data_IF_551679170736
#
_entry.id   IF_551679170736
#
_cell.length_a   1.000
_cell.length_b   1.000
_cell.length_c   1.000
_cell.angle_alpha   90.00
_cell.angle_beta   90.00
_cell.angle_gamma   90.00
#
_symmetry.space_group_name_H-M   'P 1'
#
loop_
_entity.id
_entity.type
_entity.pdbx_description
1 polymer ?
#
# COMPACT_ATOMS: atom_id res chain seq x y z
N UNK A 1 15.48 1.82 -8.27
CA UNK A 1 16.22 1.19 -7.69
C UNK A 1 15.79 -0.39 -7.23
N UNK A 2 17.21 -0.77 -6.82
CA UNK A 2 16.98 -2.47 -6.55
C UNK A 2 15.96 -2.37 -5.70
N UNK A 3 15.85 -1.83 -4.37
CA UNK A 3 14.60 -2.15 -3.77
C UNK A 3 13.94 -1.90 -4.03
N UNK A 4 13.23 -0.78 -4.72
CA UNK A 4 11.75 -0.72 -5.34
C UNK A 4 11.35 -1.44 -6.27
N UNK A 5 12.48 -2.57 -7.19
CA UNK A 5 12.16 -3.95 -8.43
C UNK A 5 12.17 -4.95 -7.25
N UNK A 6 12.76 -4.94 -6.44
CA UNK A 6 12.56 -6.23 -5.45
C UNK A 6 11.25 -6.67 -4.77
N UNK A 7 10.64 -5.11 -4.33
CA UNK A 7 9.57 -4.52 -3.57
C UNK A 7 8.49 -5.01 -4.80
N UNK A 8 8.29 -4.78 -5.86
CA UNK A 8 7.46 -4.91 -7.06
C UNK A 8 7.41 -6.18 -7.41
N UNK A 9 8.40 -6.83 -7.33
CA UNK A 9 8.39 -8.62 -7.67
C UNK A 9 7.77 -9.20 -6.68
N UNK A 10 7.79 -8.71 -5.44
CA UNK A 10 6.99 -9.76 -4.06
C UNK A 10 5.64 -9.51 -4.48
N UNK A 11 5.03 -8.29 -4.87
CA UNK A 11 3.93 -7.47 -5.05
C UNK A 11 2.81 -8.40 -5.95
N UNK A 12 3.69 -8.89 -7.23
CA UNK A 12 3.23 -9.49 -8.13
C UNK A 12 2.47 -10.56 -7.93
N UNK A 13 3.04 -11.52 -7.20
CA UNK A 13 2.71 -12.69 -6.37
C UNK A 13 1.10 -12.16 -5.05
N UNK A 14 1.01 -11.08 -4.52
CA UNK A 14 0.16 -10.69 -3.42
C UNK A 14 -1.09 -10.12 -4.24
N UNK A 15 -2.31 -10.62 -3.09
CA UNK A 15 -3.48 -10.37 -3.70
C UNK A 15 -3.55 -9.05 -2.64
N UNK A 16 -4.35 -8.48 -3.44
CA UNK A 16 -5.34 -7.06 -2.41
C UNK A 16 -5.60 -7.30 -1.31
N UNK A 17 -5.89 -6.79 -0.09
CA UNK A 17 -6.03 -6.83 1.32
C UNK A 17 -6.81 -6.30 1.29
N UNK A 18 -7.00 -4.87 0.50
CA UNK A 18 -7.97 -3.60 1.34
C UNK A 18 -8.83 -3.23 -0.54
N UNK A 19 -10.07 -3.17 -0.43
CA UNK A 19 -10.29 -2.45 -1.96
C UNK A 19 -11.26 -0.95 -0.83
N UNK A 20 -10.98 -0.05 -2.14
CA UNK A 20 -11.16 1.34 -2.27
C UNK A 20 -12.68 1.74 -2.98
N UNK A 21 -13.61 1.58 -2.51
CA UNK A 21 -15.03 1.73 -2.83
C UNK A 21 -15.19 3.47 -3.13
N UNK A 22 -16.76 3.43 -2.94
CA UNK A 22 -17.40 4.82 -3.36
C UNK A 22 -17.19 5.52 -2.23
N UNK A 23 -16.86 5.45 -1.24
CA UNK A 23 -16.77 6.45 0.22
C UNK A 23 -14.82 6.47 -0.03
N UNK A 24 -14.11 6.07 -1.05
CA UNK A 24 -13.11 6.09 -0.89
C UNK A 24 -11.98 6.72 0.09
N UNK A 25 -11.27 7.29 0.57
CA UNK A 25 -10.16 7.09 1.60
C UNK A 25 -11.22 7.81 3.01
N UNK A 26 -11.36 6.86 3.63
CA UNK A 26 -11.88 7.00 5.05
C UNK A 26 -10.55 7.32 6.48
N UNK A 27 -11.25 7.91 7.95
CA UNK A 27 -9.81 7.50 8.53
C UNK A 27 -10.13 6.22 9.22
N UNK A 28 -11.41 5.29 9.09
CA UNK A 28 -10.77 4.15 9.47
C UNK A 28 -10.24 3.31 8.80
N UNK A 29 -10.57 3.63 7.24
CA UNK A 29 -9.73 3.21 6.58
C UNK A 29 -7.84 3.26 6.33
N UNK A 30 -7.66 4.26 6.62
CA UNK A 30 -6.41 4.91 6.72
C UNK A 30 -5.84 4.12 8.06
N UNK A 31 -6.43 3.81 9.14
CA UNK A 31 -5.92 3.23 10.62
C UNK A 31 -5.80 2.02 10.32
N UNK A 32 -6.78 1.07 9.61
CA UNK A 32 -6.88 0.03 8.69
C UNK A 32 -5.41 -0.54 8.01
N UNK A 33 -5.38 0.42 7.44
CA UNK A 33 -3.81 0.17 6.44
C UNK A 33 -2.80 0.27 7.21
N UNK A 34 -2.81 1.55 7.93
CA UNK A 34 -1.63 1.59 8.68
C UNK A 34 -1.18 0.52 9.30
N UNK A 35 -1.98 -0.06 9.98
CA UNK A 35 -1.89 -1.06 10.90
C UNK A 35 -1.38 -2.53 10.55
N UNK A 36 -1.95 -2.93 8.98
CA UNK A 36 -1.74 -3.79 7.84
C UNK A 36 -0.22 -3.44 7.87
N UNK A 37 0.20 -2.04 6.96
CA UNK A 37 1.31 -1.79 7.25
C UNK A 37 2.79 -2.08 8.35
N UNK A 38 2.40 -2.04 9.56
CA UNK A 38 3.00 -2.55 10.55
C UNK A 38 3.21 -3.54 10.93
N UNK A 39 1.88 -4.95 10.63
CA UNK A 39 1.97 -6.20 10.64
C UNK A 39 2.95 -6.72 9.47
N UNK A 40 2.77 -6.26 8.46
CA UNK A 40 3.46 -6.53 7.28
C UNK A 40 4.31 -6.01 6.16
N UNK A 41 4.59 -4.91 6.74
CA UNK A 41 5.28 -4.18 5.90
C UNK A 41 4.83 -3.74 4.41
N UNK A 42 4.44 -4.43 3.47
CA UNK A 42 4.33 -4.27 2.22
C UNK A 42 2.68 -4.83 2.05
N UNK A 43 1.77 -4.10 1.17
CA UNK A 43 0.16 -4.34 0.93
C UNK A 43 0.34 -3.91 -0.44
N UNK A 44 -0.86 -4.21 -0.71
CA UNK A 44 -1.63 -4.14 -2.32
C UNK A 44 -3.43 -4.05 -1.73
N UNK A 45 -3.69 -2.93 -2.45
CA UNK A 45 -4.54 -1.77 -2.13
C UNK A 45 -5.02 -2.23 -3.69
N UNK A 46 -6.77 -2.49 -3.75
CA UNK A 46 -7.40 -2.38 -5.03
C UNK A 46 -8.36 -1.11 -4.84
N UNK A 47 -8.32 -0.41 -6.00
CA UNK A 47 -9.44 0.65 -6.02
C UNK A 47 -10.54 0.32 -7.10
N UNK A 48 -11.94 0.26 -6.67
CA UNK A 48 -12.89 -0.21 -7.13
C UNK A 48 -12.99 0.98 -8.49
N UNK A 49 -14.36 0.38 -9.31
CA UNK A 49 -14.25 1.12 -10.30
C UNK A 49 -15.50 2.04 -9.65
N UNK A 50 -15.77 1.47 -8.99
CA UNK A 50 -17.29 2.77 -8.47
C UNK A 50 -16.21 4.12 -7.11
N UNK A 51 -15.17 3.91 -7.44
CA UNK A 51 -14.42 4.84 -6.27
C UNK A 51 -13.94 5.98 -8.11
N UNK A 52 -14.46 7.31 -7.54
CA UNK A 52 -14.39 8.24 -8.31
C UNK A 52 -12.74 8.95 -8.50
N UNK A 53 -12.27 8.32 -7.34
CA UNK A 53 -10.85 9.66 -7.54
C UNK A 53 -9.65 8.43 -7.72
N UNK A 54 -8.75 9.36 -8.35
CA UNK A 54 -7.53 8.85 -9.38
C UNK A 54 -6.97 7.73 -7.88
N UNK A 55 -6.31 6.69 -8.26
CA UNK A 55 -5.40 5.32 -7.97
C UNK A 55 -4.17 6.49 -7.20
N UNK A 56 -3.37 7.11 -8.34
CA UNK A 56 -2.27 7.80 -7.45
C UNK A 56 -2.47 8.66 -6.68
N UNK A 57 -3.59 9.68 -7.32
CA UNK A 57 -3.91 10.80 -5.45
C UNK A 57 -4.09 9.94 -4.34
N UNK A 58 -4.78 8.49 -4.69
CA UNK A 58 -5.33 7.94 -2.90
C UNK A 58 -4.02 7.49 -2.78
N UNK A 59 -3.10 7.08 -3.59
CA UNK A 59 -1.71 6.56 -3.06
C UNK A 59 -0.87 7.54 -2.09
N UNK A 60 -0.67 8.66 -2.63
CA UNK A 60 0.32 9.52 -1.99
C UNK A 60 -0.75 10.25 -1.02
N UNK A 61 -2.13 9.89 -1.30
CA UNK A 61 -2.58 10.49 0.82
C UNK A 61 -2.55 9.69 1.61
N UNK A 62 -2.58 7.94 0.93
CA UNK A 62 -2.39 7.46 1.85
C UNK A 62 -0.85 7.01 2.63
N UNK A 63 -0.09 7.20 1.37
CA UNK A 63 1.14 7.06 1.89
C UNK A 63 1.79 8.55 2.89
N UNK A 64 1.34 9.32 2.71
CA UNK A 64 1.79 10.39 3.66
C UNK A 64 1.11 10.25 4.84
N UNK A 65 -0.32 10.08 4.77
CA UNK A 65 -1.32 9.93 6.26
C UNK A 65 -0.54 8.46 7.15
N UNK A 66 0.46 7.28 6.38
CA UNK A 66 0.60 6.05 7.36
C UNK A 66 2.15 6.28 6.92
N UNK A 67 2.94 7.18 7.08
CA UNK A 67 4.30 7.25 6.68
C UNK A 67 4.86 6.31 5.92
N UNK A 68 4.21 6.04 4.59
CA UNK A 68 4.67 4.91 3.95
C UNK A 68 5.11 5.60 2.19
N UNK A 69 6.07 4.52 1.66
CA UNK A 69 5.89 4.57 0.46
C UNK A 69 5.51 3.74 -0.67
N UNK A 70 5.16 5.00 -1.56
CA UNK A 70 4.66 4.11 -2.71
C UNK A 70 5.61 3.31 -3.91
N UNK A 71 5.29 2.15 -3.70
CA UNK A 71 6.15 1.21 -4.52
C UNK A 71 5.67 1.25 -5.99
N UNK A 72 4.50 1.00 -6.48
CA UNK A 72 3.68 1.58 -7.54
C UNK A 72 2.21 1.97 -7.67
N UNK A 73 1.93 2.33 -8.74
CA UNK A 73 0.54 2.04 -8.74
C UNK A 73 0.01 1.97 -10.61
N UNK A 74 -0.66 0.43 -10.54
CA UNK A 74 -0.27 0.19 -11.57
C UNK A 74 -2.29 0.05 -12.18
N UNK A 75 -2.66 0.48 -13.26
CA UNK A 75 -4.18 0.75 -13.34
C UNK A 75 -4.61 1.03 -11.94
N UNK A 76 -5.36 -0.10 -11.32
CA UNK A 76 -6.04 0.67 -9.78
C UNK A 76 -5.58 -0.28 -8.99
N UNK A 77 -4.62 -0.95 -8.63
CA UNK A 77 -3.83 -1.25 -7.95
C UNK A 77 -2.64 -0.50 -7.40
N UNK A 78 -2.58 -0.65 -6.04
CA UNK A 78 -1.58 0.03 -5.30
C UNK A 78 -0.50 -0.68 -4.30
N UNK A 79 0.74 -0.19 -4.60
CA UNK A 79 0.96 -1.13 -3.76
C UNK A 79 2.08 -0.38 -2.66
N UNK A 80 1.62 -0.22 -1.69
CA UNK A 80 3.03 0.64 -0.49
C UNK A 80 3.98 -0.64 0.32
N UNK A 81 4.89 0.48 0.78
CA UNK A 81 5.76 -0.49 1.79
C UNK A 81 6.05 0.72 2.80
N UNK A 82 6.19 0.14 4.06
CA UNK A 82 6.32 0.97 5.11
C UNK A 82 7.40 -0.05 6.01
N UNK A 83 8.75 0.44 6.04
CA UNK A 83 9.79 -0.36 6.76
C UNK A 83 9.45 -0.52 8.36
N UNK A 84 9.41 -1.98 8.95
CA UNK A 84 9.03 -1.97 10.16
C UNK A 84 9.63 -1.74 11.13
N UNK A 85 9.12 -0.85 12.28
CA UNK A 85 10.08 -0.13 13.31
C UNK A 85 10.96 -0.92 14.13
N UNK A 86 9.79 -2.11 14.11
CA UNK A 86 9.88 -3.55 15.10
C UNK A 86 11.57 -4.40 14.76
N UNK A 87 11.75 -5.00 15.75
CA UNK A 87 12.87 -5.65 15.44
C UNK A 87 12.97 -6.97 14.67
N UNK A 88 12.00 -7.39 14.62
CA UNK A 88 11.28 -8.36 13.36
C UNK A 88 10.90 -8.03 12.19
N UNK A 89 11.71 -7.17 11.44
CA UNK A 89 11.73 -7.34 10.28
C UNK A 89 11.10 -8.38 9.40
N UNK A 90 10.28 -8.07 9.10
CA UNK A 90 9.49 -9.17 7.76
C UNK A 90 9.72 -8.78 6.57
N UNK A 91 10.39 -7.75 5.73
CA UNK A 91 11.16 -8.01 4.86
C UNK A 91 12.26 -7.43 4.54
N UNK A 92 13.24 -8.44 4.09
CA UNK A 92 14.85 -7.84 4.12
C UNK A 92 15.15 -7.29 2.39
N UNK A 93 15.40 -5.93 2.79
CA UNK A 93 16.09 -5.31 1.44
C UNK A 93 16.82 -5.47 0.79
N UNK A 94 17.61 -5.62 -0.36
CA UNK A 94 18.82 -6.10 -0.72
C UNK A 94 19.48 -4.51 -1.05
#
# INVERSE_FOLDING_TARGET
>A
SKQRAYLKSLAMVMDPIFQIGKASITPELTGAINEALEARELIKISVLQNCMDDPREIAQILAERTHSQVVQVIGKKIVLYKEGKDKKKKIFLP
#
